data_IF_125122972769
#
_entry.id   IF_125122972769
#
_cell.length_a   1.000
_cell.length_b   1.000
_cell.length_c   1.000
_cell.angle_alpha   90.00
_cell.angle_beta   90.00
_cell.angle_gamma   90.00
#
_symmetry.space_group_name_H-M   'P 1'
#
loop_
_entity.id
_entity.type
_entity.pdbx_description
1 polymer ?
#
# COMPACT_ATOMS: atom_id res chain seq x y z
N UNK A 1 -9.95 -44.31 48.51
CA UNK A 1 -9.74 -43.98 50.40
C UNK A 1 -8.21 -44.85 50.25
N UNK A 2 -7.86 -44.04 51.33
CA UNK A 2 -7.60 -42.80 52.19
C UNK A 2 -6.39 -41.61 52.68
N UNK A 3 -6.40 -40.83 52.47
CA UNK A 3 -6.03 -39.89 53.97
C UNK A 3 -5.18 -39.21 53.60
N UNK A 4 -5.63 -37.51 54.03
CA UNK A 4 -4.65 -36.61 54.74
C UNK A 4 -4.43 -37.06 56.15
N UNK A 5 -3.24 -35.94 56.71
CA UNK A 5 -3.19 -35.47 57.51
C UNK A 5 -2.24 -34.51 57.42
N UNK A 6 -2.71 -32.97 57.48
CA UNK A 6 -2.62 -32.29 58.67
C UNK A 6 -1.17 -31.78 59.06
N UNK A 7 -1.24 -30.20 59.69
CA UNK A 7 -0.98 -29.11 59.69
C UNK A 7 -0.24 -29.43 61.56
N UNK A 8 0.45 -28.51 61.69
CA UNK A 8 1.19 -28.01 62.42
C UNK A 8 1.78 -26.66 62.34
N UNK A 9 1.56 -25.04 62.67
CA UNK A 9 1.16 -24.29 63.36
C UNK A 9 2.42 -23.78 64.74
N UNK A 10 3.10 -22.74 64.20
CA UNK A 10 2.77 -21.52 65.61
C UNK A 10 4.78 -21.86 65.55
N UNK A 11 5.70 -20.81 66.02
CA UNK A 11 5.35 -19.42 66.65
C UNK A 11 6.15 -18.58 66.52
N UNK A 12 6.10 -17.29 66.25
CA UNK A 12 6.53 -16.33 66.92
C UNK A 12 7.97 -16.26 67.83
N UNK A 13 8.62 -15.20 66.71
CA UNK A 13 9.45 -14.07 68.13
C UNK A 13 10.27 -13.41 67.27
N UNK A 14 9.89 -11.88 66.94
CA UNK A 14 10.08 -10.43 67.76
C UNK A 14 11.92 -10.96 67.76
N UNK A 15 12.45 -9.90 67.41
CA UNK A 15 12.93 -8.66 67.54
C UNK A 15 14.25 -7.86 66.45
N UNK A 16 14.32 -6.76 65.86
CA UNK A 16 14.91 -5.87 66.15
C UNK A 16 16.05 -5.40 65.10
N UNK A 17 16.09 -4.50 64.14
CA UNK A 17 16.46 -3.72 64.03
C UNK A 17 17.65 -3.55 63.28
N UNK A 18 17.85 -3.57 62.33
CA UNK A 18 18.28 -2.16 62.07
C UNK A 18 18.22 -2.10 60.50
N UNK A 19 17.72 -0.82 59.42
CA UNK A 19 18.05 0.49 59.22
C UNK A 19 19.33 -0.35 58.17
N UNK A 20 19.20 0.00 56.66
CA UNK A 20 19.35 0.77 55.62
C UNK A 20 18.73 -0.12 54.43
N UNK A 21 17.91 0.72 54.26
CA UNK A 21 17.12 1.13 52.59
C UNK A 21 17.78 1.89 51.79
N UNK A 22 18.76 1.27 51.67
CA UNK A 22 19.85 1.63 50.38
C UNK A 22 18.57 1.43 49.28
N UNK A 23 17.55 2.67 49.51
CA UNK A 23 17.05 3.23 47.95
C UNK A 23 17.81 3.14 47.05
N UNK A 24 17.76 1.88 46.10
CA UNK A 24 18.32 2.03 44.78
C UNK A 24 17.68 3.15 44.15
N UNK A 25 18.63 4.25 43.69
CA UNK A 25 18.18 5.65 43.06
C UNK A 25 18.34 5.00 41.68
N UNK A 26 17.42 4.02 41.26
CA UNK A 26 17.72 4.00 39.52
C UNK A 26 17.68 5.23 39.03
N UNK A 27 18.89 5.86 38.96
CA UNK A 27 19.12 7.09 37.84
C UNK A 27 18.24 6.86 36.58
N UNK A 28 17.42 8.02 36.28
CA UNK A 28 16.76 7.78 35.09
C UNK A 28 17.35 7.59 33.63
N UNK A 29 17.74 6.12 33.51
CA UNK A 29 17.76 6.19 32.20
C UNK A 29 17.52 7.02 31.16
N UNK A 30 18.65 7.94 30.81
CA UNK A 30 18.57 8.94 29.99
C UNK A 30 18.30 8.25 28.20
N UNK A 31 17.38 7.45 28.32
CA UNK A 31 16.75 6.82 26.82
C UNK A 31 16.26 8.13 26.25
N UNK A 32 17.48 9.31 25.56
CA UNK A 32 17.74 9.95 24.57
C UNK A 32 17.59 9.30 23.23
N UNK A 33 16.52 8.86 22.04
CA UNK A 33 16.19 8.31 21.15
C UNK A 33 17.78 9.19 20.85
N UNK A 34 18.14 7.43 20.04
CA UNK A 34 19.76 7.94 18.98
C UNK A 34 19.48 8.73 18.03
N UNK A 35 17.40 8.75 17.69
CA UNK A 35 17.00 9.83 16.25
C UNK A 35 17.25 11.48 16.66
N UNK A 36 16.82 11.66 18.02
CA UNK A 36 16.92 13.13 18.40
C UNK A 36 19.01 13.93 17.92
N UNK A 37 19.57 13.35 17.38
CA UNK A 37 20.43 13.76 16.89
C UNK A 37 20.58 13.61 15.31
N UNK A 38 20.22 12.84 14.80
CA UNK A 38 20.08 12.48 13.42
C UNK A 38 19.04 13.74 12.41
N UNK A 39 19.83 14.58 11.98
CA UNK A 39 19.29 15.68 11.06
C UNK A 39 18.99 14.97 9.39
N UNK A 40 17.91 14.76 9.77
CA UNK A 40 16.85 13.96 8.59
C UNK A 40 17.28 15.34 7.34
N UNK A 41 17.91 15.38 6.32
CA UNK A 41 17.60 16.12 5.47
C UNK A 41 16.26 16.16 4.89
N UNK A 42 15.88 17.86 4.48
CA UNK A 42 14.71 17.92 4.35
C UNK A 42 14.70 17.58 3.13
N UNK A 43 13.53 16.19 2.95
CA UNK A 43 13.58 14.66 1.83
C UNK A 43 11.26 15.89 1.77
N UNK A 44 11.85 16.72 0.89
CA UNK A 44 10.42 16.98 -0.14
C UNK A 44 10.91 15.81 -1.10
N UNK A 45 9.30 14.55 -0.38
CA UNK A 45 8.93 14.50 -1.61
C UNK A 45 8.52 14.38 -2.35
N UNK A 46 9.29 14.38 -3.98
CA UNK A 46 8.45 14.97 -5.03
C UNK A 46 7.06 14.25 -4.98
N UNK A 47 6.20 15.14 -4.75
CA UNK A 47 4.74 14.54 -5.05
C UNK A 47 4.74 13.73 -6.77
N UNK A 48 4.69 12.40 -6.90
CA UNK A 48 4.13 12.31 -8.19
C UNK A 48 3.02 12.99 -9.05
N UNK A 49 4.01 12.92 -9.91
CA UNK A 49 2.56 13.94 -10.98
C UNK A 49 2.02 13.20 -12.04
N UNK A 50 1.65 14.04 -12.50
CA UNK A 50 0.78 12.86 -13.24
C UNK A 50 1.01 12.86 -15.15
N UNK A 51 1.13 12.00 -16.01
CA UNK A 51 1.81 12.34 -17.13
C UNK A 51 0.90 12.96 -17.80
N UNK A 52 2.07 13.86 -18.70
CA UNK A 52 1.08 14.51 -19.73
C UNK A 52 0.01 14.01 -20.53
N UNK A 53 -0.54 14.18 -21.56
CA UNK A 53 -1.72 13.94 -22.39
C UNK A 53 -0.42 12.80 -23.52
N UNK A 54 0.93 13.83 -23.87
CA UNK A 54 1.51 13.13 -25.01
C UNK A 54 2.19 12.17 -24.78
N UNK A 55 2.45 11.99 -23.14
CA UNK A 55 3.28 10.75 -22.37
C UNK A 55 2.31 9.67 -21.85
N UNK A 56 1.14 9.92 -21.82
CA UNK A 56 0.02 9.37 -21.81
C UNK A 56 -0.31 8.26 -23.27
N UNK A 57 -0.47 9.58 -24.33
CA UNK A 57 -0.59 8.80 -25.89
C UNK A 57 0.55 7.65 -26.23
N UNK A 58 1.93 8.46 -26.07
CA UNK A 58 3.04 7.68 -26.09
C UNK A 58 2.79 6.48 -25.55
N UNK A 59 2.51 6.16 -23.92
CA UNK A 59 2.53 4.71 -23.09
C UNK A 59 1.13 4.06 -23.69
N UNK A 60 0.52 4.50 -24.13
CA UNK A 60 -0.79 3.77 -24.70
C UNK A 60 0.09 2.88 -26.15
N UNK A 61 0.30 3.85 -26.86
CA UNK A 61 0.94 3.50 -28.04
C UNK A 61 2.09 2.14 -28.40
N UNK A 62 3.14 2.70 -26.78
CA UNK A 62 3.86 1.55 -26.97
C UNK A 62 3.21 0.22 -26.31
N UNK A 63 2.48 0.15 -25.26
CA UNK A 63 1.55 -0.60 -24.99
C UNK A 63 1.02 -1.65 -25.95
N UNK A 64 0.10 -1.02 -27.21
CA UNK A 64 -0.65 -1.60 -28.01
C UNK A 64 0.43 -2.21 -28.98
N UNK A 65 1.63 -1.66 -29.42
CA UNK A 65 2.46 -1.99 -30.32
C UNK A 65 3.52 -3.64 -29.69
N UNK A 66 3.61 -3.78 -28.38
CA UNK A 66 4.31 -4.35 -27.62
C UNK A 66 3.51 -5.59 -26.93
N UNK A 67 2.70 -6.20 -27.11
CA UNK A 67 1.65 -6.87 -26.79
C UNK A 67 1.77 -7.90 -26.04
N UNK A 68 3.05 -8.40 -26.44
CA UNK A 68 3.91 -10.02 -26.05
C UNK A 68 4.39 -9.55 -25.15
N UNK A 69 4.91 -8.47 -24.37
CA UNK A 69 5.25 -8.23 -23.37
C UNK A 69 4.56 -7.92 -22.14
N UNK A 70 4.39 -9.24 -21.41
CA UNK A 70 3.61 -9.02 -20.03
C UNK A 70 3.37 -7.98 -19.40
N UNK A 71 4.44 -7.37 -19.40
CA UNK A 71 4.37 -5.67 -18.68
C UNK A 71 3.36 -4.66 -19.27
N UNK A 72 3.27 -4.66 -20.35
CA UNK A 72 2.24 -3.96 -20.92
C UNK A 72 1.10 -4.14 -20.77
N UNK A 73 0.47 -5.20 -20.61
CA UNK A 73 -1.03 -5.30 -19.86
C UNK A 73 -0.83 -4.91 -18.35
N UNK A 74 -0.14 -5.05 -17.54
CA UNK A 74 -0.08 -4.24 -16.12
C UNK A 74 0.16 -2.41 -16.33
N UNK A 75 1.10 -2.66 -16.80
CA UNK A 75 0.96 -0.90 -17.09
C UNK A 75 -0.07 -0.27 -17.80
N UNK A 76 -0.68 -0.50 -18.92
CA UNK A 76 -2.66 -0.62 -18.83
C UNK A 76 -3.57 -0.59 -18.14
N UNK A 77 -3.31 -1.58 -17.40
CA UNK A 77 -4.52 -1.74 -15.78
C UNK A 77 -3.63 -0.61 -15.11
N UNK A 78 -2.62 -0.41 -14.97
CA UNK A 78 -3.07 0.48 -13.90
C UNK A 78 -2.90 1.91 -14.51
N UNK A 79 -2.87 2.64 -15.54
CA UNK A 79 -3.29 3.82 -16.26
C UNK A 79 -4.92 3.99 -16.01
N UNK A 80 -4.93 3.19 -16.53
CA UNK A 80 -6.95 2.84 -16.68
C UNK A 80 -8.09 2.94 -15.83
N UNK A 81 -7.19 1.97 -14.27
CA UNK A 81 -7.91 1.51 -13.17
C UNK A 81 -7.32 2.04 -12.02
N UNK A 82 -6.61 2.95 -12.08
CA UNK A 82 -5.66 3.69 -11.21
C UNK A 82 -5.22 3.04 -9.64
N UNK A 83 -5.12 1.85 -10.13
CA UNK A 83 -4.35 0.84 -9.21
C UNK A 83 -3.18 1.22 -8.62
N UNK A 84 -2.42 0.43 -7.43
CA UNK A 84 -1.50 1.02 -7.06
C UNK A 84 -0.73 -0.70 -7.20
N UNK A 85 0.55 -0.98 -7.44
CA UNK A 85 1.67 -2.17 -8.45
C UNK A 85 1.05 -3.39 -7.48
N UNK A 86 0.97 -3.16 -6.11
CA UNK A 86 0.59 -4.26 -5.22
C UNK A 86 -0.72 -4.93 -5.40
N UNK A 87 -1.55 -3.99 -6.12
CA UNK A 87 -3.65 -4.13 -6.01
C UNK A 87 -3.35 -5.13 -7.44
N UNK A 88 -2.44 -5.10 -7.99
CA UNK A 88 -2.15 -6.23 -9.84
C UNK A 88 -2.68 -7.80 -9.18
N UNK A 89 -1.79 -7.81 -8.09
CA UNK A 89 -2.43 -9.49 -7.56
C UNK A 89 -3.03 -9.97 -7.02
N UNK A 90 -4.59 -8.93 -6.86
CA UNK A 90 -5.60 -9.98 -6.33
C UNK A 90 -6.76 -8.67 -7.44
N UNK A 91 -6.40 -8.66 -8.89
CA UNK A 91 -7.52 -7.89 -9.70
C UNK A 91 -8.47 -9.34 -10.20
N UNK A 92 -9.93 -9.03 -10.27
CA UNK A 92 -10.98 -9.70 -10.64
C UNK A 92 -11.98 -9.15 -11.63
N UNK A 93 -12.44 -9.30 -12.58
CA UNK A 93 -13.29 -8.95 -13.28
C UNK A 93 -14.41 -9.42 -13.12
N UNK A 94 -15.70 -8.29 -12.24
CA UNK A 94 -16.74 -8.72 -12.18
C UNK A 94 -18.45 -8.25 -13.52
N UNK A 95 -18.99 -9.37 -13.78
CA UNK A 95 -19.95 -8.77 -14.96
C UNK A 95 -19.31 -7.94 -15.91
N UNK A 96 -18.17 -8.35 -16.35
CA UNK A 96 -17.46 -7.35 -17.68
C UNK A 96 -18.08 -5.86 -17.42
N UNK A 97 -18.25 -5.67 -16.10
CA UNK A 97 -18.62 -4.28 -16.04
C UNK A 97 -17.76 -3.31 -14.67
N UNK A 98 -16.93 -3.85 -13.71
CA UNK A 98 -16.52 -3.74 -12.30
C UNK A 98 -14.65 -4.15 -12.97
N UNK A 99 -13.82 -3.85 -12.39
CA UNK A 99 -12.58 -4.64 -11.85
C UNK A 99 -12.95 -4.35 -10.11
N UNK A 100 -12.73 -5.22 -9.80
CA UNK A 100 -12.44 -5.35 -8.36
C UNK A 100 -10.83 -6.10 -7.82
N UNK A 101 -10.50 -5.49 -6.85
CA UNK A 101 -9.24 -5.59 -6.20
C UNK A 101 -9.30 -5.30 -4.52
N UNK A 102 -8.61 -5.88 -4.10
CA UNK A 102 -8.18 -5.41 -2.66
C UNK A 102 -7.52 -4.45 -2.39
N UNK A 103 -7.54 -3.94 -1.36
CA UNK A 103 -6.96 -2.33 -1.18
C UNK A 103 -5.57 -2.79 -0.53
N UNK A 104 -4.62 -2.02 -0.96
CA UNK A 104 -2.87 -2.56 -0.04
C UNK A 104 -2.89 -1.54 1.17
N UNK A 105 -4.18 -0.79 1.18
CA UNK A 105 -4.00 -0.18 2.92
C UNK A 105 -4.11 -1.65 4.15
N UNK A 106 -3.36 -2.06 4.36
CA UNK A 106 -3.57 -2.55 6.07
C UNK A 106 -3.63 -2.23 6.74
N UNK A 107 -5.06 -1.94 6.95
CA UNK A 107 -5.20 -1.67 8.70
C UNK A 107 -4.92 -2.53 9.64
N UNK A 108 -3.59 -2.45 10.33
CA UNK A 108 -3.61 -3.75 11.29
C UNK A 108 -5.08 -4.47 12.17
N UNK A 109 -5.55 -5.15 11.88
CA UNK A 109 -6.45 -6.14 12.08
C UNK A 109 -7.50 -5.44 11.80
N UNK A 110 -7.77 -5.41 10.50
CA UNK A 110 -9.07 -4.98 9.54
C UNK A 110 -9.14 -6.43 8.86
N UNK A 111 -10.35 -6.72 7.99
CA UNK A 111 -10.53 -7.25 7.45
C UNK A 111 -10.23 -7.01 5.92
N UNK A 112 -9.91 -7.31 4.85
CA UNK A 112 -9.52 -7.48 3.80
C UNK A 112 -10.41 -6.43 2.51
N UNK A 113 -10.30 -4.84 2.70
CA UNK A 113 -11.08 -4.33 2.03
C UNK A 113 -11.22 -4.30 0.12
N UNK A 114 -12.16 -4.79 -0.26
CA UNK A 114 -12.70 -4.81 -1.50
C UNK A 114 -12.71 -3.82 -2.03
N UNK A 115 -12.17 -3.52 -3.17
CA UNK A 115 -12.63 -2.01 -3.80
C UNK A 115 -12.92 -2.50 -5.41
N UNK A 116 -14.29 -1.58 -5.75
CA UNK A 116 -14.61 -2.12 -7.27
C UNK A 116 -14.44 -1.03 -7.83
N UNK A 117 -13.95 -0.73 -9.09
CA UNK A 117 -13.99 0.35 -9.97
C UNK A 117 -14.42 0.06 -11.70
N UNK A 118 -15.37 0.97 -11.99
CA UNK A 118 -15.86 0.68 -13.30
C UNK A 118 -15.24 0.80 -14.65
N UNK A 119 -15.89 0.12 -15.23
CA UNK A 119 -15.61 0.44 -17.06
C UNK A 119 -15.64 1.55 -17.22
N UNK A 120 -14.56 2.73 -17.05
CA UNK A 120 -14.63 3.53 -17.76
C UNK A 120 -15.08 4.16 -18.95
N UNK A 121 -15.44 4.78 -20.16
CA UNK A 121 -15.77 4.73 -21.40
C UNK A 121 -14.47 4.93 -21.69
N UNK A 122 -13.35 5.54 -21.41
CA UNK A 122 -11.59 5.11 -22.05
C UNK A 122 -11.28 3.71 -21.85
N UNK A 123 -11.82 3.28 -20.21
CA UNK A 123 -11.32 1.77 -19.68
C UNK A 123 -11.46 0.88 -21.16
N UNK A 124 -12.94 0.92 -21.30
CA UNK A 124 -14.10 -0.19 -22.74
C UNK A 124 -13.35 0.37 -23.88
N UNK A 125 -12.20 1.20 -24.09
CA UNK A 125 -11.65 1.37 -25.43
C UNK A 125 -10.43 0.27 -25.44
N UNK A 126 -10.15 -0.09 -24.55
CA UNK A 126 -8.42 -0.77 -24.02
C UNK A 126 -8.51 -1.99 -23.72
N UNK A 127 -9.83 -2.37 -22.95
CA UNK A 127 -10.15 -3.40 -22.27
C UNK A 127 -9.91 -5.12 -23.24
N UNK A 128 -10.38 -4.44 -24.86
CA UNK A 128 -10.18 -5.79 -25.51
C UNK A 128 -8.94 -6.18 -25.77
N UNK A 129 -7.98 -5.24 -25.49
CA UNK A 129 -6.59 -5.08 -25.86
C UNK A 129 -5.77 -5.74 -25.13
N UNK A 130 -5.90 -5.93 -23.45
CA UNK A 130 -6.04 -5.82 -22.14
C UNK A 130 -5.92 -8.05 -21.69
N UNK A 131 -4.70 -8.42 -21.31
CA UNK A 131 -4.74 -9.68 -21.23
C UNK A 131 -4.50 -9.15 -19.32
N UNK A 132 -6.12 -9.37 -18.70
CA UNK A 132 -5.95 -9.26 -17.21
C UNK A 132 -5.17 -10.40 -16.61
N UNK A 133 -5.58 -11.86 -16.78
CA UNK A 133 -4.37 -12.57 -16.22
C UNK A 133 -2.63 -11.85 -16.61
N UNK A 134 -2.06 -11.91 -17.79
CA UNK A 134 -0.79 -11.73 -17.47
C UNK A 134 -0.45 -10.35 -16.92
N UNK A 135 -1.67 -9.27 -16.59
CA UNK A 135 -1.70 -8.31 -15.86
C UNK A 135 -1.20 -8.41 -14.38
N UNK A 136 -2.01 -9.47 -13.86
CA UNK A 136 -2.40 -10.03 -12.58
C UNK A 136 -1.13 -10.55 -12.20
N UNK A 137 -0.36 -11.65 -13.07
CA UNK A 137 0.79 -12.58 -12.65
C UNK A 137 2.28 -11.78 -13.16
N UNK A 138 1.86 -10.51 -13.79
CA UNK A 138 3.40 -9.86 -13.93
C UNK A 138 4.15 -9.50 -12.94
N UNK A 139 5.19 -9.53 -13.25
CA UNK A 139 6.39 -9.14 -11.96
C UNK A 139 6.50 -7.73 -11.54
N UNK A 140 6.09 -7.04 -10.35
CA UNK A 140 6.22 -5.93 -9.70
C UNK A 140 7.30 -5.01 -10.44
N UNK A 141 8.63 -5.94 -9.98
CA UNK A 141 9.32 -5.07 -9.91
C UNK A 141 9.99 -4.99 -11.52
N UNK A 142 9.91 -5.90 -12.22
CA UNK A 142 9.94 -5.50 -14.05
C UNK A 142 9.05 -4.33 -14.29
N UNK A 143 7.74 -4.56 -13.75
CA UNK A 143 6.48 -3.11 -14.24
C UNK A 143 7.52 -2.01 -14.19
N UNK A 144 7.70 -1.84 -13.19
CA UNK A 144 8.95 -0.31 -12.57
C UNK A 144 9.36 -0.12 -13.46
N UNK A 145 10.46 -1.43 -13.55
CA UNK A 145 11.61 -1.17 -14.49
C UNK A 145 11.38 -0.60 -15.80
N UNK A 146 10.16 -1.20 -16.46
CA UNK A 146 9.41 -0.91 -17.49
C UNK A 146 9.20 0.31 -18.05
N UNK A 147 8.31 0.73 -17.17
CA UNK A 147 7.91 2.29 -16.73
C UNK A 147 9.24 3.38 -16.83
N UNK A 148 10.42 2.83 -15.88
CA UNK A 148 11.83 3.86 -15.89
C UNK A 148 12.23 3.91 -17.27
N UNK A 149 12.18 2.71 -17.91
CA UNK A 149 12.96 2.70 -19.15
C UNK A 149 12.04 3.64 -20.17
N UNK A 150 10.61 4.03 -20.24
CA UNK A 150 10.25 4.61 -21.27
C UNK A 150 9.99 6.19 -20.59
N UNK A 151 10.04 6.15 -19.54
CA UNK A 151 10.33 7.60 -18.92
C UNK A 151 10.94 7.74 -17.78
N UNK A 152 12.43 8.71 -17.96
CA UNK A 152 13.56 8.20 -17.03
C UNK A 152 12.87 8.99 -15.45
N UNK A 153 12.47 9.60 -15.44
CA UNK A 153 11.59 10.37 -14.23
C UNK A 153 10.35 9.87 -13.50
N UNK A 154 9.78 8.95 -14.27
CA UNK A 154 8.39 8.47 -13.93
C UNK A 154 8.77 7.15 -13.59
N UNK A 155 7.57 6.99 -12.26
CA UNK A 155 7.24 5.41 -11.70
C UNK A 155 5.82 5.23 -11.78
N UNK A 156 5.69 3.82 -11.83
CA UNK A 156 4.40 3.26 -11.81
C UNK A 156 3.14 3.58 -11.16
N UNK A 157 3.50 4.46 -9.90
CA UNK A 157 2.67 5.69 -9.30
C UNK A 157 1.77 6.41 -9.91
N UNK A 158 2.61 7.32 -10.88
CA UNK A 158 2.02 7.85 -11.31
C UNK A 158 1.15 7.80 -12.20
N UNK A 159 0.82 6.84 -12.53
CA UNK A 159 -0.47 6.56 -13.41
C UNK A 159 -1.48 6.37 -12.70
N UNK A 160 -1.61 5.95 -11.48
CA UNK A 160 -2.19 6.45 -10.83
C UNK A 160 -3.05 7.93 -10.61
N UNK A 161 -1.62 9.00 -10.16
CA UNK A 161 -1.92 10.16 -10.07
C UNK A 161 -2.17 10.51 -11.33
N UNK A 162 -2.24 9.92 -13.02
CA UNK A 162 -2.63 10.22 -13.99
C UNK A 162 -3.86 9.68 -14.08
N UNK A 163 -4.46 8.40 -13.88
CA UNK A 163 -6.16 8.31 -13.48
C UNK A 163 -6.76 9.25 -12.74
N UNK A 164 -6.26 9.54 -11.68
CA UNK A 164 -7.22 10.80 -11.04
C UNK A 164 -7.66 11.97 -11.72
N UNK A 165 -6.20 12.44 -12.38
CA UNK A 165 -5.90 13.46 -13.11
C UNK A 165 -7.38 13.59 -14.08
N UNK A 166 -7.61 12.45 -14.78
CA UNK A 166 -8.03 12.21 -16.30
C UNK A 166 -9.78 12.47 -15.29
N UNK A 167 -9.79 11.56 -14.32
CA UNK A 167 -11.23 11.50 -14.19
C UNK A 167 -12.06 12.65 -13.66
N UNK A 168 -10.78 13.74 -12.92
CA UNK A 168 -11.26 14.85 -12.11
C UNK A 168 -11.43 16.09 -13.87
N UNK A 169 -10.95 15.85 -14.75
CA UNK A 169 -10.74 16.55 -16.29
C UNK A 169 -12.29 15.88 -16.51
N UNK A 170 -12.30 14.91 -16.29
CA UNK A 170 -13.60 14.71 -17.16
C UNK A 170 -15.05 14.38 -16.26
N UNK A 171 -14.85 15.19 -15.24
CA UNK A 171 -16.21 16.27 -14.62
C UNK A 171 -16.34 15.07 -13.40
N UNK A 172 -15.60 14.11 -13.24
CA UNK A 172 -16.06 13.16 -12.10
C UNK A 172 -15.92 13.85 -10.35
N UNK A 173 -16.75 13.79 -10.03
CA UNK A 173 -17.16 14.16 -8.72
C UNK A 173 -15.35 13.48 -7.92
N UNK A 174 -15.14 14.38 -6.99
CA UNK A 174 -13.53 14.01 -6.30
C UNK A 174 -13.82 13.11 -4.95
N UNK A 175 -15.04 13.04 -4.73
CA UNK A 175 -15.63 11.73 -3.65
C UNK A 175 -15.42 10.21 -4.40
N UNK A 176 -16.11 10.25 -5.26
CA UNK A 176 -16.29 8.97 -6.32
C UNK A 176 -14.89 8.85 -6.56
N UNK A 177 -14.16 9.45 -7.74
CA UNK A 177 -12.65 9.26 -7.69
C UNK A 177 -11.52 8.65 -6.33
N UNK A 178 -12.02 9.44 -4.97
CA UNK A 178 -11.29 9.00 -4.44
C UNK A 178 -11.75 7.61 -3.39
N UNK A 179 -12.78 7.26 -3.68
CA UNK A 179 -13.46 5.56 -3.66
C UNK A 179 -12.76 4.88 -4.43
N UNK A 180 -12.62 5.31 -5.80
CA UNK A 180 -11.93 4.18 -6.80
C UNK A 180 -10.59 4.28 -6.63
N UNK A 181 -10.08 5.58 -6.13
CA UNK A 181 -9.03 5.73 -5.91
C UNK A 181 -7.82 5.07 -4.64
N UNK A 182 -8.98 4.55 -3.65
CA UNK A 182 -8.39 4.38 -1.71
C UNK A 182 -8.01 5.89 -1.46
N UNK A 183 -8.14 7.06 -1.73
CA UNK A 183 -7.26 8.17 -0.94
C UNK A 183 -7.94 8.52 0.46
N UNK A 184 -9.05 7.70 0.78
CA UNK A 184 -9.92 8.54 2.02
C UNK A 184 -8.64 7.73 3.20
#
# INVERSE_FOLDING_TARGET
MPQRPRLYRNSSNDNQESTSSRALVREPYDITSPMKKVVLPNYQSKSGQALTKDEEERLIKYCLTHKDVERTDALLVLLFFGLRKSELKSLRIIDNKWLECETSKERLGQNVVLRKIPFTPAAKKVIPYIDFEKAKNANLNTVATRMKRLFSDHHPHELRHTFITRCKECGVQSEVVSIWADIL
#
